data_IF_444813994012
#
_entry.id   IF_444813994012
#
_cell.length_a   1.000
_cell.length_b   1.000
_cell.length_c   1.000
_cell.angle_alpha   90.00
_cell.angle_beta   90.00
_cell.angle_gamma   90.00
#
_symmetry.space_group_name_H-M   'P 1'
#
loop_
_entity.id
_entity.type
_entity.pdbx_description
1 polymer ?
#
# COMPACT_ATOMS: atom_id res chain seq x y z
N UNK A 1 -15.85 -13.73 -28.78
CA UNK A 1 -16.69 -13.44 -29.17
C UNK A 1 -17.03 -11.85 -28.96
N UNK A 2 -17.04 -11.31 -29.93
CA UNK A 2 -17.32 -9.74 -30.18
C UNK A 2 -18.42 -9.31 -28.86
N UNK A 3 -18.24 -8.13 -28.50
CA UNK A 3 -19.32 -7.24 -27.69
C UNK A 3 -20.00 -6.55 -28.46
N UNK A 4 -21.23 -5.74 -28.31
CA UNK A 4 -21.31 -5.50 -29.46
C UNK A 4 -21.95 -3.94 -29.70
N UNK A 5 -20.86 -3.51 -28.59
CA UNK A 5 -21.02 -1.89 -28.78
C UNK A 5 -19.31 -0.83 -29.02
N UNK A 6 -18.18 -1.91 -29.54
CA UNK A 6 -17.12 -1.37 -30.04
C UNK A 6 -16.17 -0.45 -29.79
N UNK A 7 -15.94 -0.36 -28.37
CA UNK A 7 -14.99 -0.20 -26.98
C UNK A 7 -13.94 -1.46 -27.31
N UNK A 8 -12.72 -1.01 -27.63
CA UNK A 8 -11.59 -2.00 -27.07
C UNK A 8 -11.01 -1.06 -25.90
N UNK A 9 -12.24 -1.34 -24.52
CA UNK A 9 -11.41 -0.75 -23.07
C UNK A 9 -10.15 -1.56 -22.86
N UNK A 10 -8.70 -0.97 -22.46
CA UNK A 10 -7.58 -1.55 -22.25
C UNK A 10 -7.72 -1.24 -20.76
N UNK A 11 -9.02 -1.68 -20.33
CA UNK A 11 -9.01 -2.06 -18.36
C UNK A 11 -7.50 -1.49 -17.58
N UNK A 12 -6.90 -0.88 -17.61
CA UNK A 12 -5.65 -0.37 -16.98
C UNK A 12 -5.93 -0.58 -15.11
N UNK A 13 -5.10 -1.16 -14.16
CA UNK A 13 -5.59 -1.47 -12.92
C UNK A 13 -5.12 0.16 -12.12
N UNK A 14 -6.15 0.49 -11.10
CA UNK A 14 -5.86 1.48 -10.41
C UNK A 14 -6.08 1.19 -8.87
N UNK A 15 -5.12 1.96 -8.15
CA UNK A 15 -4.99 1.88 -6.00
C UNK A 15 -6.96 2.34 -6.03
N UNK A 16 -7.74 1.85 -5.56
CA UNK A 16 -9.33 2.70 -5.33
C UNK A 16 -9.28 3.04 -4.05
N UNK A 17 -8.43 2.12 -2.91
CA UNK A 17 -8.58 2.85 -1.75
C UNK A 17 -7.83 2.16 -0.87
N UNK A 18 -7.43 2.35 -0.01
CA UNK A 18 -5.93 1.93 1.13
C UNK A 18 -6.89 1.80 2.34
N UNK A 19 -6.59 1.20 3.14
CA UNK A 19 -6.80 0.96 4.53
C UNK A 19 -5.37 0.49 5.51
N UNK A 20 -5.01 1.20 6.55
CA UNK A 20 -3.82 1.26 6.66
C UNK A 20 -4.05 1.16 8.44
N UNK A 21 -2.68 0.20 9.04
CA UNK A 21 -2.53 0.19 10.18
C UNK A 21 -1.72 0.82 10.96
N UNK A 22 -1.36 2.14 11.37
CA UNK A 22 0.06 2.54 11.00
C UNK A 22 0.37 2.96 12.93
N UNK A 23 0.33 1.61 13.27
CA UNK A 23 1.01 1.63 14.79
C UNK A 23 2.72 1.71 15.41
N UNK A 24 2.55 1.10 14.16
CA UNK A 24 4.15 0.94 14.56
C UNK A 24 5.44 1.59 13.47
N UNK A 25 4.82 1.55 12.07
CA UNK A 25 5.47 2.37 10.76
C UNK A 25 4.86 3.31 10.35
N UNK A 26 4.91 4.43 10.10
CA UNK A 26 4.88 6.00 9.73
C UNK A 26 4.09 5.68 7.97
N UNK A 27 2.96 6.12 8.01
CA UNK A 27 2.38 5.87 6.33
C UNK A 27 3.27 6.08 5.00
N UNK A 28 5.23 7.04 5.43
CA UNK A 28 6.04 7.29 4.38
C UNK A 28 6.64 5.70 4.02
N UNK A 29 6.99 5.24 5.40
CA UNK A 29 7.94 3.99 5.40
C UNK A 29 6.93 3.16 4.65
N UNK A 30 6.06 2.72 5.19
CA UNK A 30 4.82 1.83 4.70
C UNK A 30 4.62 1.81 3.29
N UNK A 31 4.23 2.91 2.81
CA UNK A 31 3.90 3.14 0.96
C UNK A 31 5.43 2.98 0.12
N UNK A 32 6.57 3.33 0.83
CA UNK A 32 7.68 3.64 0.21
C UNK A 32 8.65 1.63 0.25
N UNK A 33 7.90 1.52 1.12
CA UNK A 33 7.90 -0.07 1.53
C UNK A 33 7.47 -1.08 0.37
N UNK A 34 5.98 -0.39 0.49
CA UNK A 34 5.49 -1.50 -0.36
C UNK A 34 5.55 -1.53 -1.90
N UNK A 35 5.89 -0.11 -1.82
CA UNK A 35 6.49 0.23 -3.88
C UNK A 35 7.61 -0.15 -4.18
N UNK A 36 8.78 -0.40 -3.33
CA UNK A 36 9.77 -0.78 -3.20
C UNK A 36 9.74 -2.36 -3.90
N UNK A 37 8.94 -3.45 -2.99
CA UNK A 37 8.71 -4.47 -2.54
C UNK A 37 8.14 -4.89 -4.26
N UNK A 38 7.08 -3.99 -4.61
CA UNK A 38 6.02 -4.47 -6.16
C UNK A 38 7.13 -4.41 -7.17
N UNK A 39 8.46 -3.62 -7.11
CA UNK A 39 9.33 -3.20 -7.53
C UNK A 39 9.73 -4.74 -8.78
N UNK A 40 9.94 -5.38 -8.53
CA UNK A 40 10.53 -7.07 -8.50
C UNK A 40 8.85 -8.09 -9.38
N UNK A 41 7.51 -7.68 -8.92
CA UNK A 41 6.56 -8.14 -9.23
C UNK A 41 6.22 -7.84 -10.77
N UNK A 42 5.58 -8.61 -11.86
CA UNK A 42 5.12 -8.61 -12.89
C UNK A 42 3.86 -8.46 -12.80
N UNK A 43 2.80 -8.54 -12.00
CA UNK A 43 1.29 -8.38 -11.57
C UNK A 43 1.16 -7.37 -12.13
N UNK A 44 -0.04 -7.20 -12.89
CA UNK A 44 -0.66 -6.19 -12.84
C UNK A 44 -1.20 -4.86 -11.42
N UNK A 45 -1.57 -5.89 -10.89
CA UNK A 45 -1.69 -4.65 -9.76
C UNK A 45 -0.69 -4.33 -9.21
N UNK A 46 0.25 -4.94 -8.71
CA UNK A 46 2.03 -4.53 -8.64
C UNK A 46 2.08 -3.10 -9.36
N UNK A 47 1.75 -2.85 -10.53
CA UNK A 47 1.95 -2.04 -11.35
C UNK A 47 1.05 -0.45 -11.06
N UNK A 48 -0.24 -0.72 -11.06
CA UNK A 48 -0.99 -0.13 -9.77
C UNK A 48 -0.26 0.58 -8.41
N UNK A 49 0.04 0.04 -8.16
CA UNK A 49 0.68 0.26 -6.73
C UNK A 49 1.67 1.03 -6.62
N UNK A 50 2.99 0.72 -7.84
CA UNK A 50 4.15 1.35 -8.00
C UNK A 50 3.75 2.63 -8.63
N UNK A 51 2.61 2.97 -9.25
CA UNK A 51 2.37 3.97 -9.92
C UNK A 51 2.02 5.13 -9.08
N UNK A 52 0.86 4.24 -8.13
CA UNK A 52 0.23 5.15 -6.97
C UNK A 52 1.31 5.91 -6.00
N UNK A 53 2.73 4.97 -5.62
CA UNK A 53 3.27 5.28 -4.75
C UNK A 53 4.24 6.04 -5.15
N UNK A 54 4.89 6.09 -6.26
CA UNK A 54 5.49 7.15 -7.01
C UNK A 54 4.87 8.29 -7.06
N UNK A 55 3.86 8.34 -7.69
CA UNK A 55 2.70 9.78 -7.75
C UNK A 55 2.43 10.18 -6.40
N UNK A 56 2.40 9.71 -5.65
CA UNK A 56 2.34 9.80 -3.82
C UNK A 56 3.19 10.65 -3.25
N UNK A 57 4.44 9.94 -3.90
CA UNK A 57 5.67 10.17 -3.19
C UNK A 57 6.65 11.95 -3.75
N UNK A 58 6.11 11.84 -4.95
CA UNK A 58 6.98 12.21 -6.08
C UNK A 58 8.45 12.16 -6.17
N UNK A 59 8.78 10.56 -5.86
CA UNK A 59 10.28 10.47 -6.08
C UNK A 59 10.37 8.75 -6.58
N UNK A 60 11.55 8.79 -7.25
CA UNK A 60 11.89 7.54 -7.98
C UNK A 60 12.06 6.24 -6.31
N UNK A 61 11.33 5.15 -7.09
CA UNK A 61 11.75 3.73 -6.26
C UNK A 61 12.77 3.42 -5.58
N UNK A 62 13.91 4.13 -5.14
CA UNK A 62 15.79 3.59 -5.06
C UNK A 62 15.73 2.44 -4.09
N UNK A 63 14.95 1.99 -3.23
CA UNK A 63 14.80 0.98 -2.14
C UNK A 63 15.33 -0.43 -3.17
N UNK A 64 16.62 -1.15 -1.88
CA UNK A 64 17.06 -2.10 -3.03
C UNK A 64 16.12 -3.70 -2.05
N UNK A 65 15.84 -4.47 -3.12
CA UNK A 65 14.85 -5.61 -2.73
C UNK A 65 15.65 -6.68 -3.00
N UNK A 66 15.59 -7.46 -2.29
CA UNK A 66 16.34 -8.92 -2.36
C UNK A 66 15.29 -10.36 -1.27
N UNK A 67 15.63 -11.30 -1.67
CA UNK A 67 14.71 -12.31 -1.49
C UNK A 67 13.50 -12.82 -1.46
N UNK A 68 13.27 -12.43 -2.89
CA UNK A 68 12.40 -11.75 -3.25
C UNK A 68 11.81 -13.34 -3.92
N UNK A 69 10.64 -13.75 -3.45
CA UNK A 69 9.54 -15.15 -3.77
C UNK A 69 8.44 -14.64 -4.43
N UNK A 70 7.62 -15.42 -5.06
CA UNK A 70 6.63 -14.77 -6.04
C UNK A 70 5.64 -16.57 -6.01
N UNK A 71 4.65 -16.43 -5.34
CA UNK A 71 3.34 -17.50 -5.16
C UNK A 71 2.38 -17.79 -6.14
N UNK A 72 2.33 -17.70 -7.32
CA UNK A 72 1.08 -17.61 -8.62
C UNK A 72 -0.02 -17.80 -7.66
N UNK A 73 -0.57 -16.78 -7.87
CA UNK A 73 -2.21 -17.31 -7.23
C UNK A 73 -2.06 -17.45 -5.33
N UNK A 74 -1.13 -16.33 -4.85
CA UNK A 74 -0.93 -16.43 -3.57
C UNK A 74 -0.39 -14.91 -3.19
N UNK A 75 0.24 -14.84 -3.85
CA UNK A 75 1.21 -13.37 -3.43
C UNK A 75 2.76 -13.33 -3.74
N UNK A 76 3.35 -12.44 -2.85
CA UNK A 76 5.53 -12.09 -3.53
C UNK A 76 5.60 -11.80 -2.03
N UNK A 77 7.01 -12.34 -1.44
CA UNK A 77 7.52 -11.83 -0.17
C UNK A 77 8.57 -10.76 -0.53
N UNK A 78 9.61 -10.62 0.01
CA UNK A 78 10.57 -10.11 -0.23
C UNK A 78 11.39 -8.98 0.96
N UNK A 79 12.89 -8.71 1.06
CA UNK A 79 13.26 -7.97 2.02
C UNK A 79 13.60 -6.57 1.24
N UNK A 80 13.46 -5.33 1.96
CA UNK A 80 13.15 -4.15 1.13
C UNK A 80 14.36 -4.00 2.54
N UNK A 81 15.22 -2.45 1.81
CA UNK A 81 16.32 -1.59 2.58
C UNK A 81 16.52 -0.55 1.76
N UNK A 82 17.35 0.56 2.35
CA UNK A 82 17.37 1.78 2.12
C UNK A 82 16.65 2.21 1.54
N UNK A 83 15.34 2.42 2.46
CA UNK A 83 14.34 3.50 2.36
C UNK A 83 14.58 4.78 2.95
N UNK A 84 15.39 4.92 4.12
CA UNK A 84 15.98 6.67 4.16
C UNK A 84 16.05 7.61 3.12
N UNK A 85 16.35 7.79 2.01
CA UNK A 85 16.26 8.80 1.31
C UNK A 85 14.96 9.09 0.54
N UNK A 86 14.18 8.37 0.38
CA UNK A 86 12.61 7.84 -0.37
C UNK A 86 12.50 8.82 0.65
N UNK A 87 12.02 8.45 2.34
CA UNK A 87 11.16 8.76 3.47
C UNK A 87 11.78 10.53 3.77
N UNK A 88 13.34 11.00 3.63
CA UNK A 88 13.36 12.14 3.22
C UNK A 88 12.89 12.83 2.12
N UNK A 89 13.02 12.25 0.75
CA UNK A 89 12.62 13.32 0.22
C UNK A 89 10.65 13.46 0.04
N UNK A 90 10.31 12.65 0.43
CA UNK A 90 8.54 12.24 0.99
C UNK A 90 8.28 14.21 1.94
N UNK A 91 8.74 14.40 2.63
CA UNK A 91 9.51 15.59 3.81
C UNK A 91 8.97 16.99 2.49
N UNK A 92 9.46 16.97 1.01
CA UNK A 92 9.05 17.90 0.31
C UNK A 92 7.65 18.51 -0.34
N UNK A 93 6.91 16.83 -0.33
CA UNK A 93 5.70 17.10 -1.07
C UNK A 93 4.74 17.27 0.58
N UNK A 94 4.34 18.24 0.71
CA UNK A 94 3.14 19.26 1.31
C UNK A 94 2.50 18.55 1.99
N UNK A 95 1.01 17.31 0.44
CA UNK A 95 0.54 17.09 1.43
C UNK A 95 0.46 15.67 1.80
N UNK A 96 1.50 14.89 1.59
CA UNK A 96 1.88 13.42 2.12
C UNK A 96 2.52 13.88 3.42
N UNK A 97 3.70 14.64 3.47
CA UNK A 97 4.75 15.15 4.80
C UNK A 97 3.42 15.22 5.92
N UNK A 98 2.25 16.40 5.46
CA UNK A 98 0.87 16.83 6.64
C UNK A 98 0.37 15.48 6.76
N UNK A 99 -0.36 14.75 6.12
CA UNK A 99 -0.81 13.16 6.33
C UNK A 99 0.12 11.94 7.34
N UNK A 100 1.42 12.48 6.63
CA UNK A 100 2.22 11.53 7.47
C UNK A 100 1.97 12.00 9.11
N UNK A 101 2.28 13.25 8.94
CA UNK A 101 2.17 14.14 10.18
C UNK A 101 1.37 13.70 11.35
N UNK A 102 0.37 14.15 10.81
CA UNK A 102 -1.31 14.07 11.42
C UNK A 102 -1.36 12.90 11.98
N UNK A 103 -0.88 11.50 11.14
CA UNK A 103 -1.04 9.91 11.64
C UNK A 103 -0.02 9.58 12.78
N UNK A 104 1.34 10.02 12.36
CA UNK A 104 2.18 9.74 13.59
C UNK A 104 1.77 10.48 14.56
N UNK A 105 1.24 11.69 14.53
CA UNK A 105 0.25 12.39 15.71
C UNK A 105 -1.06 11.34 16.73
N UNK A 106 -1.48 10.43 15.94
CA UNK A 106 -2.05 9.56 16.45
C UNK A 106 -3.44 9.71 15.77
N UNK A 107 -3.88 10.64 14.57
CA UNK A 107 -4.79 10.53 13.96
C UNK A 107 -5.27 9.69 13.25
N UNK A 108 -6.75 9.22 13.79
CA UNK A 108 -7.56 7.79 13.01
C UNK A 108 -8.22 8.35 12.02
N UNK A 109 -9.06 7.79 10.73
CA UNK A 109 -9.85 8.18 10.05
C UNK A 109 -9.51 7.91 8.86
N UNK A 110 -10.52 8.50 7.72
CA UNK A 110 -10.47 8.58 6.62
C UNK A 110 -9.83 10.09 5.82
N UNK A 111 -8.27 9.72 5.26
CA UNK A 111 -7.57 10.56 4.72
C UNK A 111 -7.91 10.74 3.09
N UNK A 112 -7.45 11.75 2.29
CA UNK A 112 -7.40 12.05 0.86
C UNK A 112 -6.53 12.19 0.25
N UNK A 113 -5.75 11.28 -0.28
CA UNK A 113 -3.84 11.13 -0.81
C UNK A 113 -4.36 11.16 -2.25
N UNK A 114 -3.69 12.14 -3.22
CA UNK A 114 -4.09 11.57 -4.43
C UNK A 114 -4.88 11.53 -4.97
N UNK A 115 -5.92 12.16 -4.92
CA UNK A 115 -7.61 11.60 -5.17
C UNK A 115 -8.18 10.12 -4.08
N UNK A 116 -7.04 9.46 -3.86
CA UNK A 116 -7.46 8.29 -3.19
C UNK A 116 -7.63 7.96 -2.13
N UNK A 117 -8.89 7.81 -0.98
CA UNK A 117 -9.05 7.52 0.43
C UNK A 117 -7.92 6.29 1.13
N UNK A 118 -7.55 7.09 1.83
CA UNK A 118 -6.92 6.00 3.13
C UNK A 118 -7.45 5.89 4.23
N UNK A 119 -7.58 4.83 4.73
CA UNK A 119 -8.62 4.88 5.90
C UNK A 119 -7.88 4.62 7.17
N UNK A 120 -7.04 5.11 8.04
CA UNK A 120 -6.12 4.65 9.17
C UNK A 120 -6.51 4.39 10.02
N UNK A 121 -5.98 3.33 11.33
CA UNK A 121 -6.28 3.13 12.27
C UNK A 121 -4.83 2.75 12.84
N UNK A 122 -5.42 2.88 14.10
CA UNK A 122 -4.05 2.90 15.39
C UNK A 122 -4.79 2.27 16.50
N UNK A 123 -4.36 1.09 17.25
CA UNK A 123 -4.08 0.64 18.47
C UNK A 123 -4.93 1.43 19.60
N UNK A 124 -5.81 0.82 20.37
CA UNK A 124 -5.89 1.61 21.68
C UNK A 124 -4.35 1.79 22.61
N UNK A 125 -3.29 1.18 22.50
CA UNK A 125 -2.12 1.32 23.16
C UNK A 125 -1.40 2.59 22.29
N UNK A 126 -1.09 2.51 21.63
CA UNK A 126 -0.69 3.61 20.93
C UNK A 126 -0.83 5.05 21.22
N UNK A 127 -2.34 5.38 21.30
CA UNK A 127 -3.31 6.67 21.76
C UNK A 127 -2.94 6.99 23.59
N UNK A 128 -2.86 5.84 23.95
CA UNK A 128 -2.44 6.40 25.40
C UNK A 128 -0.79 6.40 25.31
N UNK A 129 -0.05 5.74 25.19
CA UNK A 129 1.34 6.02 25.13
C UNK A 129 1.61 7.51 24.77
N UNK A 130 1.04 8.46 23.38
CA UNK A 130 0.98 9.00 23.48
C UNK A 130 0.59 10.42 24.17
N UNK A 131 -0.67 10.33 24.69
CA UNK A 131 -1.03 10.67 26.18
C UNK A 131 -0.24 11.00 27.16
N UNK A 132 1.04 10.17 26.89
CA UNK A 132 1.63 9.74 28.30
C UNK A 132 3.24 10.31 28.10
N UNK A 133 3.13 10.70 26.79
CA UNK A 133 4.40 11.90 26.14
C UNK A 133 5.76 10.78 26.56
N UNK A 134 5.32 8.93 25.56
CA UNK A 134 6.33 8.08 24.87
C UNK A 134 5.94 8.71 23.48
N UNK A 135 7.51 9.25 23.50
CA UNK A 135 7.74 9.52 22.08
C UNK A 135 7.22 8.77 20.53
N UNK A 136 7.08 9.16 19.33
CA UNK A 136 6.36 8.55 18.93
C UNK A 136 7.33 7.61 17.98
N UNK A 137 6.43 7.22 17.02
CA UNK A 137 7.13 6.12 16.10
C UNK A 137 8.59 5.93 15.94
N UNK A 138 9.30 4.90 16.64
CA UNK A 138 10.80 5.28 16.16
C UNK A 138 11.24 4.72 14.96
N UNK A 139 10.90 5.08 13.61
CA UNK A 139 11.28 5.16 12.83
C UNK A 139 12.41 4.12 12.44
N UNK A 140 13.28 3.07 12.46
CA UNK A 140 14.46 2.84 12.14
C UNK A 140 14.66 2.54 10.11
N UNK A 141 14.77 4.19 9.96
CA UNK A 141 14.36 4.50 8.03
C UNK A 141 15.65 3.72 7.28
N UNK A 142 16.63 3.16 7.91
CA UNK A 142 17.51 2.57 7.33
C UNK A 142 17.46 1.07 7.66
N UNK A 143 16.27 0.72 8.39
CA UNK A 143 16.07 -0.53 8.47
C UNK A 143 16.05 -2.02 7.66
N UNK A 144 16.05 -2.63 8.09
CA UNK A 144 15.63 -4.01 6.76
C UNK A 144 14.39 -4.24 7.26
N UNK A 145 12.96 -3.94 6.11
CA UNK A 145 12.02 -4.49 6.20
C UNK A 145 11.33 -6.11 5.60
N UNK A 146 11.01 -7.00 6.03
CA UNK A 146 10.40 -7.84 5.19
C UNK A 146 8.98 -7.69 5.09
N UNK A 147 8.56 -7.56 3.96
CA UNK A 147 7.24 -7.14 2.91
C UNK A 147 6.67 -8.23 2.40
N UNK A 148 5.70 -8.67 2.68
CA UNK A 148 4.64 -9.41 2.18
C UNK A 148 3.42 -9.04 1.63
N UNK A 149 3.54 -9.50 0.74
CA UNK A 149 2.38 -9.32 -0.02
C UNK A 149 1.15 -10.38 -0.88
N UNK A 150 -0.11 -9.99 -0.70
CA UNK A 150 -1.10 -11.47 -1.19
C UNK A 150 -2.23 -11.44 -1.07
N UNK A 151 -3.38 -12.66 -1.24
CA UNK A 151 -4.59 -12.51 -0.80
C UNK A 151 -4.73 -13.37 1.10
N UNK A 152 -5.79 -13.40 1.32
CA UNK A 152 -5.63 -14.07 2.83
C UNK A 152 -4.94 -15.25 3.37
N UNK A 153 -5.07 -16.60 2.31
CA UNK A 153 -4.42 -17.62 2.42
C UNK A 153 -3.01 -17.58 2.66
N UNK A 154 -2.38 -16.48 1.37
CA UNK A 154 -0.97 -16.32 1.69
C UNK A 154 -0.16 -15.78 3.08
N UNK A 155 -1.66 -14.86 3.95
CA UNK A 155 -0.79 -14.12 4.95
C UNK A 155 -1.29 -15.15 6.14
N UNK A 156 -1.66 -16.22 5.53
CA UNK A 156 -2.03 -17.55 7.09
C UNK A 156 -0.89 -18.14 6.69
N UNK A 157 -0.22 -18.46 5.34
CA UNK A 157 0.86 -19.46 5.20
C UNK A 157 2.02 -18.62 6.13
N UNK A 158 2.07 -17.68 5.80
CA UNK A 158 2.75 -17.06 6.35
C UNK A 158 3.13 -16.57 7.85
N UNK A 159 2.33 -16.96 8.37
CA UNK A 159 1.97 -17.16 10.13
C UNK A 159 1.19 -15.61 10.26
N UNK A 160 0.63 -15.14 9.35
CA UNK A 160 0.02 -14.05 10.07
C UNK A 160 -1.73 -14.03 10.02
N UNK A 161 -2.32 -13.66 11.20
CA UNK A 161 -3.48 -14.05 11.89
C UNK A 161 -4.61 -12.56 10.84
N UNK A 162 -5.32 -12.18 9.93
CA UNK A 162 -6.21 -11.65 9.43
C UNK A 162 -7.37 -11.72 10.42
N UNK A 163 -7.88 -10.74 11.14
CA UNK A 163 -9.04 -10.21 12.11
C UNK A 163 -10.38 -10.48 10.66
N UNK A 164 -11.16 -11.11 11.43
CA UNK A 164 -12.63 -10.98 11.14
C UNK A 164 -13.01 -9.88 10.45
N UNK A 165 -12.64 -8.60 11.15
CA UNK A 165 -13.00 -7.26 10.49
C UNK A 165 -12.32 -6.90 8.99
N UNK A 166 -11.04 -7.24 8.75
CA UNK A 166 -10.40 -7.46 7.92
C UNK A 166 -10.74 -8.22 7.17
N UNK A 167 -10.97 -9.22 7.16
CA UNK A 167 -11.81 -10.87 6.36
C UNK A 167 -13.17 -10.02 5.43
N UNK A 168 -14.42 -9.55 6.20
CA UNK A 168 -14.95 -9.36 5.77
C UNK A 168 -15.09 -8.24 4.87
N UNK A 169 -14.28 -7.21 5.22
CA UNK A 169 -13.79 -5.85 4.45
C UNK A 169 -13.29 -6.95 3.11
N UNK A 170 -12.14 -7.26 3.02
CA UNK A 170 -12.30 -7.70 2.03
C UNK A 170 -13.21 -8.47 1.04
N UNK A 171 -13.71 -9.17 1.65
CA UNK A 171 -14.94 -10.37 1.30
C UNK A 171 -15.87 -9.17 0.61
N UNK A 172 -16.40 -8.19 1.30
CA UNK A 172 -17.36 -7.16 0.57
C UNK A 172 -16.98 -6.56 -0.33
N UNK A 173 -15.54 -6.08 -0.72
CA UNK A 173 -14.84 -5.84 -2.05
C UNK A 173 -14.41 -6.55 -3.05
N UNK A 174 -14.29 -7.62 -2.71
CA UNK A 174 -14.38 -8.52 -3.64
C UNK A 174 -15.56 -8.97 -4.86
N UNK A 175 -16.57 -9.08 -3.71
CA UNK A 175 -18.18 -9.24 -3.80
C UNK A 175 -18.27 -8.39 -5.27
N UNK A 176 -17.82 -6.87 -5.16
CA UNK A 176 -17.80 -5.45 -6.18
C UNK A 176 -16.65 -5.87 -7.53
N UNK A 177 -16.44 -7.31 -7.49
CA UNK A 177 -15.50 -7.41 -8.16
C UNK A 177 -14.28 -6.46 -8.49
N UNK A 178 -13.99 -5.98 -7.26
CA UNK A 178 -12.97 -5.25 -7.11
C UNK A 178 -11.76 -6.03 -6.35
N UNK A 179 -10.38 -6.53 -6.63
CA UNK A 179 -9.11 -7.21 -6.40
C UNK A 179 -8.81 -6.56 -4.85
N UNK A 180 -8.33 -7.62 -4.17
CA UNK A 180 -8.41 -6.83 -2.81
C UNK A 180 -7.03 -7.58 -2.05
N UNK A 181 -5.85 -7.28 -2.17
CA UNK A 181 -4.95 -7.22 -1.68
C UNK A 181 -4.39 -6.99 0.02
N UNK A 182 -3.61 -8.00 0.47
CA UNK A 182 -3.04 -7.74 1.99
C UNK A 182 -1.58 -7.20 1.76
N UNK A 183 -1.05 -6.66 2.54
CA UNK A 183 0.15 -6.08 2.64
C UNK A 183 0.52 -6.30 4.37
N UNK A 184 1.72 -6.75 4.53
CA UNK A 184 2.33 -6.96 5.73
C UNK A 184 3.54 -6.28 5.50
N UNK A 185 4.33 -5.61 6.71
CA UNK A 185 5.37 -5.15 6.76
C UNK A 185 6.12 -5.72 7.95
N UNK A 186 7.38 -6.30 8.03
CA UNK A 186 7.79 -6.47 9.05
C UNK A 186 8.70 -6.11 9.94
N UNK A 187 9.35 -4.83 10.11
CA UNK A 187 10.41 -4.54 11.29
C UNK A 187 10.36 -5.50 12.63
N UNK A 188 10.57 -4.09 13.17
CA UNK A 188 10.56 -5.00 14.91
C UNK A 188 9.47 -5.21 15.48
N UNK A 189 8.56 -5.04 14.78
CA UNK A 189 6.49 -5.40 14.97
C UNK A 189 6.01 -5.02 13.73
N UNK A 190 4.92 -5.34 13.49
CA UNK A 190 3.40 -6.04 12.43
C UNK A 190 2.97 -4.45 11.78
N UNK A 191 2.71 -4.32 10.38
CA UNK A 191 1.32 -3.58 9.91
C UNK A 191 0.68 -4.07 9.00
N UNK A 192 -0.20 -4.59 9.06
CA UNK A 192 -1.32 -5.00 7.81
C UNK A 192 -2.04 -4.00 7.19
N UNK A 193 -1.86 -4.07 5.88
CA UNK A 193 -2.53 -2.81 5.35
C UNK A 193 -3.28 -3.83 3.98
N UNK A 194 -4.39 -3.22 3.99
CA UNK A 194 -5.24 -3.73 2.53
C UNK A 194 -5.35 -2.41 1.55
N UNK A 195 -4.90 -3.20 0.18
CA UNK A 195 -4.95 -1.91 -0.77
C UNK A 195 -5.77 -2.84 -1.99
N UNK A 196 -7.00 -2.04 -2.20
CA UNK A 196 -8.09 -2.03 -3.10
C UNK A 196 -7.75 -1.94 -4.40
N UNK A 197 -7.69 -2.56 -5.32
CA UNK A 197 -7.65 -2.51 -6.74
C UNK A 197 -8.46 -2.95 -7.56
N UNK A 198 -8.67 -1.57 -8.34
CA UNK A 198 -10.14 -2.02 -9.30
C UNK A 198 -9.53 -1.93 -10.89
N UNK A 199 -10.48 -2.61 -12.17
CA UNK A 199 -10.42 -1.94 -12.89
C UNK A 199 -10.67 -0.61 -13.62
N UNK A 200 -9.68 0.25 -13.48
CA UNK A 200 -9.60 1.66 -13.96
C UNK A 200 -10.48 1.55 -16.12
N UNK A 201 -11.24 1.95 -15.95
CA UNK A 201 -11.91 1.63 -17.82
C UNK A 201 -11.45 3.14 -18.19
N UNK A 202 -10.08 3.09 -18.92
CA UNK A 202 -9.54 4.13 -19.92
C UNK A 202 -11.01 4.33 -21.14
N UNK A 203 -11.55 5.60 -21.51
CA UNK A 203 -11.63 5.65 -22.68
C UNK A 203 -11.03 5.78 -23.64
N UNK A 204 -10.95 5.18 -25.52
CA UNK A 204 -10.06 5.27 -26.37
C UNK A 204 -9.61 7.24 -26.64
N UNK A 205 -10.72 7.64 -26.27
CA UNK A 205 -10.44 8.86 -26.48
C UNK A 205 -9.55 9.78 -26.34
N UNK A 206 -8.78 9.27 -25.55
CA UNK A 206 -7.86 10.07 -24.48
C UNK A 206 -6.26 9.44 -25.13
N UNK A 207 -6.28 8.29 -26.01
CA UNK A 207 -5.35 7.64 -26.50
C UNK A 207 -4.93 8.68 -28.41
N UNK A 208 -6.06 9.30 -28.58
CA UNK A 208 -5.40 9.62 -30.15
C UNK A 208 -4.61 10.63 -30.33
N UNK A 209 -4.24 11.46 -29.12
CA UNK A 209 -3.25 12.35 -28.81
C UNK A 209 -1.54 11.75 -29.02
N UNK A 210 -1.34 11.11 -29.33
CA UNK A 210 -0.13 10.25 -29.18
C UNK A 210 0.37 9.53 -30.60
N UNK A 211 0.16 10.40 -31.98
CA UNK A 211 0.43 10.26 -33.43
C UNK A 211 0.65 11.13 -34.14
#
# INVERSE_FOLDING_TARGET
MFDKTGTITKGLLEVAKIWMQADVLSPSVILSALGCAETNSEHPIAAAIINYVRDTLGCELTGSTTNFQAVPGCGMKCTVTNLSEMVRNIKNNKEISNFTSLVNAGSSGVFTVNGIQIEVTHSQNMRLGQLIGMSGIQEDVDGIYEVIIGNREWMHRNGFMVSNELDRNMAAEEEQGRSAVLCAINGKVFSMDMLLVKQALTDISDIQYWY
#
